data_IF_664075429989
#
_entry.id   IF_664075429989
#
_cell.length_a   1.000
_cell.length_b   1.000
_cell.length_c   1.000
_cell.angle_alpha   90.00
_cell.angle_beta   90.00
_cell.angle_gamma   90.00
#
_symmetry.space_group_name_H-M   'P 1'
#
loop_
_entity.id
_entity.type
_entity.pdbx_description
1 polymer ?
#
# COMPACT_ATOMS: atom_id res chain seq x y z
N UNK A 1 17.89 4.92 6.13
CA UNK A 1 17.26 4.57 7.31
C UNK A 1 17.62 3.52 8.20
N UNK A 2 18.06 3.87 9.74
CA UNK A 2 18.02 2.71 10.43
C UNK A 2 16.95 2.13 10.79
N UNK A 3 16.90 0.88 10.92
CA UNK A 3 15.70 -0.10 11.04
C UNK A 3 15.94 0.24 12.66
N UNK A 4 14.63 0.40 12.94
CA UNK A 4 13.91 1.10 14.87
C UNK A 4 14.59 -0.57 15.37
N UNK A 5 14.09 -0.81 16.84
CA UNK A 5 14.88 -1.54 17.90
C UNK A 5 13.36 -2.56 17.79
N UNK A 6 12.34 -2.06 17.27
CA UNK A 6 10.87 -3.00 17.21
C UNK A 6 10.58 -3.53 15.92
N UNK A 7 11.45 -2.72 14.59
CA UNK A 7 11.28 -3.85 13.45
C UNK A 7 12.16 -4.31 13.52
N UNK A 8 13.33 -4.68 14.25
CA UNK A 8 14.22 -6.00 14.29
C UNK A 8 13.26 -7.42 14.77
N UNK A 9 12.95 -6.53 16.37
CA UNK A 9 12.01 -7.75 17.04
C UNK A 9 10.96 -8.51 16.28
N UNK A 10 10.13 -7.83 15.30
CA UNK A 10 8.99 -8.08 14.17
C UNK A 10 10.39 -9.06 13.44
N UNK A 11 11.00 -8.78 12.94
CA UNK A 11 11.88 -9.79 11.95
C UNK A 11 12.06 -11.13 12.50
N UNK A 12 12.28 -10.70 13.80
CA UNK A 12 12.48 -12.47 14.62
C UNK A 12 11.32 -12.79 14.81
N UNK A 13 10.18 -12.37 15.07
CA UNK A 13 9.06 -12.88 15.59
C UNK A 13 8.14 -13.49 14.46
N UNK A 14 8.44 -13.02 12.88
CA UNK A 14 7.87 -13.45 12.13
C UNK A 14 8.56 -14.82 11.36
N UNK A 15 10.37 -14.61 11.35
CA UNK A 15 10.92 -16.10 11.39
C UNK A 15 10.81 -17.17 12.53
N UNK A 16 10.22 -17.01 13.16
CA UNK A 16 9.67 -18.39 14.27
C UNK A 16 8.31 -18.60 13.44
N UNK A 17 7.40 -17.62 13.12
CA UNK A 17 6.37 -18.44 12.27
C UNK A 17 6.81 -18.90 10.73
N UNK A 18 7.36 -18.63 10.04
CA UNK A 18 7.69 -18.79 8.68
C UNK A 18 8.69 -20.24 8.74
N UNK A 19 9.53 -20.36 9.76
CA UNK A 19 9.95 -21.55 10.50
C UNK A 19 8.85 -22.89 10.55
N UNK A 20 7.57 -22.68 10.82
CA UNK A 20 6.69 -23.51 10.97
C UNK A 20 5.83 -23.76 9.98
N UNK A 21 6.22 -23.31 8.74
CA UNK A 21 5.53 -23.19 7.77
C UNK A 21 6.42 -24.22 6.52
N UNK A 22 5.61 -25.19 5.97
CA UNK A 22 6.37 -26.15 5.18
C UNK A 22 6.84 -25.47 3.79
N UNK A 23 8.62 -25.43 3.40
CA UNK A 23 9.26 -25.05 2.29
C UNK A 23 9.41 -23.39 2.38
N UNK A 24 8.98 -22.92 3.52
CA UNK A 24 9.13 -21.52 3.89
C UNK A 24 10.93 -21.13 4.58
N UNK A 25 11.47 -21.93 4.42
CA UNK A 25 12.45 -22.01 5.70
C UNK A 25 13.83 -20.87 5.14
N UNK A 26 13.69 -20.30 3.75
CA UNK A 26 14.74 -19.62 3.50
C UNK A 26 14.18 -18.48 3.54
N UNK A 27 12.80 -17.86 3.90
CA UNK A 27 12.24 -16.93 4.19
C UNK A 27 12.52 -17.09 5.78
N UNK A 28 12.23 -17.62 6.38
CA UNK A 28 12.53 -18.10 8.23
C UNK A 28 14.01 -17.85 7.90
N UNK A 29 15.16 -18.07 7.19
CA UNK A 29 16.27 -17.96 7.50
C UNK A 29 16.61 -16.35 7.60
N UNK A 30 16.42 -15.55 6.23
CA UNK A 30 16.70 -14.32 5.81
C UNK A 30 15.65 -13.53 6.99
N UNK A 31 14.57 -13.33 7.75
CA UNK A 31 14.20 -13.24 8.46
C UNK A 31 14.64 -13.15 9.90
N UNK A 32 15.28 -14.17 9.80
CA UNK A 32 16.09 -14.12 11.28
C UNK A 32 17.46 -13.65 11.47
N UNK A 33 18.69 -13.54 9.71
CA UNK A 33 19.84 -12.96 9.96
C UNK A 33 19.23 -11.30 9.57
N UNK A 34 17.97 -11.17 9.53
CA UNK A 34 17.45 -9.51 8.89
C UNK A 34 17.58 -8.98 10.38
N UNK A 35 16.61 -9.54 11.21
CA UNK A 35 16.40 -9.03 12.62
C UNK A 35 17.95 -9.22 13.75
N UNK A 36 18.82 -10.01 13.08
CA UNK A 36 20.31 -9.84 13.96
C UNK A 36 21.28 -8.67 13.09
N UNK A 37 21.00 -7.91 11.99
CA UNK A 37 21.61 -7.23 11.36
C UNK A 37 22.73 -7.95 9.91
N UNK A 38 22.55 -8.70 9.71
CA UNK A 38 23.47 -10.02 9.25
C UNK A 38 22.77 -9.92 7.92
N UNK A 39 23.47 -8.23 7.61
CA UNK A 39 22.65 -8.01 5.91
C UNK A 39 22.80 -9.16 4.58
N UNK A 40 24.16 -9.26 4.75
CA UNK A 40 24.70 -9.79 3.22
C UNK A 40 24.37 -11.21 3.25
N UNK A 41 24.43 -12.04 4.27
CA UNK A 41 24.12 -13.60 4.29
C UNK A 41 22.57 -13.61 4.46
N UNK A 42 21.27 -12.60 4.93
CA UNK A 42 20.22 -12.35 4.96
C UNK A 42 19.67 -12.47 2.89
N UNK A 43 20.70 -11.48 2.55
CA UNK A 43 20.16 -11.63 1.01
C UNK A 43 20.33 -12.78 -0.25
N UNK A 44 21.39 -13.58 0.70
CA UNK A 44 21.49 -14.68 -0.12
C UNK A 44 20.50 -16.03 0.37
N UNK A 45 20.18 -15.72 1.52
CA UNK A 45 19.09 -16.76 1.98
C UNK A 45 17.48 -16.54 1.02
N UNK A 46 17.60 -15.09 0.73
CA UNK A 46 16.23 -14.32 0.22
C UNK A 46 15.96 -14.61 -0.85
N UNK A 47 17.30 -14.45 -1.67
CA UNK A 47 17.73 -14.98 -3.25
C UNK A 47 17.48 -16.59 -3.52
N UNK A 48 17.66 -17.54 -2.83
CA UNK A 48 17.58 -18.92 -3.15
C UNK A 48 16.29 -18.97 -3.24
N UNK A 49 15.49 -18.44 -1.93
CA UNK A 49 14.48 -18.68 -1.48
C UNK A 49 13.40 -18.28 -2.54
N UNK A 50 13.57 -16.60 -2.88
CA UNK A 50 12.82 -16.24 -4.20
C UNK A 50 12.49 -17.27 -5.39
N UNK A 51 14.12 -17.78 -5.66
CA UNK A 51 13.98 -18.12 -6.81
C UNK A 51 13.41 -20.11 -6.85
N UNK A 52 13.50 -20.46 -5.58
CA UNK A 52 12.27 -21.63 -5.47
C UNK A 52 11.05 -21.43 -5.34
N UNK A 53 10.95 -20.34 -4.94
CA UNK A 53 9.45 -20.12 -4.72
C UNK A 53 8.60 -19.73 -5.89
N UNK A 54 9.31 -19.05 -6.62
CA UNK A 54 8.98 -18.52 -8.39
C UNK A 54 8.01 -20.08 -8.66
N UNK A 55 9.08 -20.83 -8.74
CA UNK A 55 8.80 -22.27 -9.22
C UNK A 55 7.04 -22.86 -8.53
N UNK A 56 6.82 -22.33 -7.32
CA UNK A 56 5.75 -23.15 -6.66
C UNK A 56 4.50 -22.98 -7.77
N UNK A 57 3.49 -23.94 -7.36
CA UNK A 57 2.07 -23.67 -7.45
C UNK A 57 1.56 -22.50 -7.28
N UNK A 58 0.66 -21.84 -8.09
CA UNK A 58 -0.32 -20.68 -7.75
C UNK A 58 -0.63 -20.80 -6.21
N UNK A 59 -1.96 -21.84 -5.43
CA UNK A 59 -2.04 -21.69 -4.31
C UNK A 59 -0.99 -21.52 -3.25
N UNK A 60 0.10 -21.99 -3.39
CA UNK A 60 1.27 -22.29 -2.76
C UNK A 60 2.20 -20.87 -2.54
N UNK A 61 1.89 -19.71 -3.66
CA UNK A 61 2.15 -18.65 -3.81
C UNK A 61 1.45 -17.61 -3.07
N UNK A 62 -0.11 -18.23 -3.35
CA UNK A 62 -0.98 -17.07 -3.24
C UNK A 62 -0.78 -17.00 -1.31
N UNK A 63 -1.22 -18.28 -0.82
CA UNK A 63 -0.58 -18.34 0.98
C UNK A 63 0.62 -17.54 1.52
N UNK A 64 1.70 -17.22 0.62
CA UNK A 64 2.63 -17.09 0.95
C UNK A 64 2.53 -15.26 0.79
N UNK A 65 2.18 -14.91 -0.56
CA UNK A 65 1.27 -13.49 -0.09
C UNK A 65 0.37 -13.05 0.51
N UNK A 66 -0.31 -13.35 0.90
CA UNK A 66 -1.73 -13.37 1.89
C UNK A 66 -0.85 -12.81 3.19
N UNK A 67 -0.19 -13.70 3.56
CA UNK A 67 0.84 -13.76 4.80
C UNK A 67 1.91 -12.59 4.95
N UNK A 68 2.66 -12.10 4.24
CA UNK A 68 3.46 -11.04 3.23
C UNK A 68 2.80 -10.13 3.42
N UNK A 69 1.54 -10.32 2.92
CA UNK A 69 0.39 -8.58 3.07
C UNK A 69 0.00 -8.16 4.39
N UNK A 70 0.03 -9.25 5.33
CA UNK A 70 -1.08 -9.26 6.75
C UNK A 70 0.32 -9.27 7.49
N UNK A 71 1.41 -9.20 7.45
CA UNK A 71 2.33 -9.21 7.92
C UNK A 71 3.41 -8.15 7.88
N UNK A 72 3.38 -7.64 6.72
CA UNK A 72 4.43 -6.07 6.05
C UNK A 72 3.69 -5.05 5.31
N UNK A 73 3.94 -3.82 5.42
CA UNK A 73 3.79 -3.58 4.77
C UNK A 73 4.24 -3.09 3.33
N UNK A 74 4.01 -3.34 2.01
CA UNK A 74 4.65 -3.27 0.70
C UNK A 74 5.72 -2.13 0.80
N UNK A 75 5.49 -1.18 1.23
CA UNK A 75 7.24 -0.23 1.31
C UNK A 75 7.76 -1.27 2.37
N UNK A 76 7.87 -1.71 2.77
CA UNK A 76 8.86 -2.56 3.68
C UNK A 76 9.49 -3.81 3.26
N UNK A 77 8.83 -4.17 2.18
CA UNK A 77 9.39 -5.81 1.78
C UNK A 77 10.59 -5.32 0.56
N UNK A 78 11.02 -6.47 0.56
CA UNK A 78 12.38 -6.64 0.07
C UNK A 78 11.87 -6.04 -1.79
N UNK A 79 12.47 -5.91 -2.94
CA UNK A 79 11.84 -5.88 -4.03
C UNK A 79 12.07 -7.20 -4.79
N UNK A 80 12.87 -7.73 -4.35
CA UNK A 80 13.26 -9.23 -4.97
C UNK A 80 11.81 -9.86 -4.64
N UNK A 81 11.20 -10.06 -3.28
CA UNK A 81 10.18 -10.89 -2.93
C UNK A 81 9.14 -10.39 -3.59
N UNK A 82 8.98 -8.91 -3.19
CA UNK A 82 7.95 -8.06 -4.36
C UNK A 82 7.69 -8.09 -5.88
N UNK A 83 8.52 -8.06 -6.73
CA UNK A 83 8.56 -8.35 -7.74
C UNK A 83 9.00 -9.16 -8.33
N UNK A 84 9.04 -10.42 -8.15
CA UNK A 84 9.15 -11.88 -8.08
C UNK A 84 7.96 -12.75 -7.55
N UNK A 85 7.73 -12.14 -6.66
CA UNK A 85 6.42 -13.64 -6.31
C UNK A 85 5.11 -12.74 -5.71
N UNK A 86 5.57 -11.31 -5.02
CA UNK A 86 3.46 -10.27 -4.98
C UNK A 86 3.24 -10.30 -6.01
N UNK A 87 4.17 -9.48 -7.06
CA UNK A 87 2.95 -8.75 -7.92
C UNK A 87 2.85 -9.74 -8.72
N UNK A 88 3.03 -10.46 -9.55
CA UNK A 88 2.66 -11.40 -10.10
C UNK A 88 1.85 -12.67 -9.40
N UNK A 89 1.82 -12.85 -8.66
CA UNK A 89 0.76 -14.15 -7.84
C UNK A 89 -0.57 -13.26 -8.09
N UNK A 90 -0.70 -11.83 -7.61
CA UNK A 90 -1.55 -10.96 -6.72
C UNK A 90 -2.38 -10.72 -8.07
N UNK A 91 -1.84 -10.70 -9.64
CA UNK A 91 -2.04 -10.20 -10.77
C UNK A 91 -2.86 -11.33 -11.29
N UNK A 92 -1.81 -12.42 -10.98
CA UNK A 92 -2.44 -14.41 -11.29
C UNK A 92 -4.13 -14.46 -10.55
N UNK A 93 -4.11 -13.50 -9.23
CA UNK A 93 -4.98 -13.69 -8.56
C UNK A 93 -6.19 -12.98 -9.05
N UNK A 94 -6.27 -11.61 -9.02
CA UNK A 94 -7.36 -10.83 -9.89
C UNK A 94 -8.09 -11.64 -11.48
N UNK A 95 -7.16 -12.19 -11.98
CA UNK A 95 -7.14 -12.55 -13.61
C UNK A 95 -8.07 -14.00 -13.06
N UNK A 96 -7.32 -14.46 -12.34
CA UNK A 96 -8.44 -16.25 -11.96
C UNK A 96 -9.71 -15.62 -11.39
N UNK A 97 -9.43 -14.81 -10.48
CA UNK A 97 -10.96 -14.35 -9.71
C UNK A 97 -11.39 -13.11 -9.96
N UNK A 98 -12.02 -12.89 -10.65
CA UNK A 98 -12.05 -11.00 -11.06
C UNK A 98 -13.30 -10.34 -10.03
N UNK A 99 -13.74 -11.43 -9.24
CA UNK A 99 -15.14 -11.08 -8.66
C UNK A 99 -14.41 -11.09 -7.54
N UNK A 100 -13.74 -11.43 -6.88
CA UNK A 100 -12.68 -11.62 -6.09
C UNK A 100 -12.68 -10.01 -4.72
N UNK A 101 -12.94 -9.14 -3.80
CA UNK A 101 -12.95 -7.93 -3.54
C UNK A 101 -11.55 -7.43 -3.11
N UNK A 102 -10.93 -8.77 -2.06
CA UNK A 102 -9.64 -8.72 -1.93
C UNK A 102 -8.74 -9.05 -2.67
N UNK A 103 -9.05 -9.22 -3.34
CA UNK A 103 -7.75 -9.33 -4.62
C UNK A 103 -7.57 -8.12 -5.43
N UNK A 104 -8.71 -7.14 -5.45
CA UNK A 104 -8.66 -5.91 -5.89
C UNK A 104 -8.02 -5.01 -5.02
N UNK A 105 -8.46 -5.19 -4.02
CA UNK A 105 -7.88 -4.56 -2.24
C UNK A 105 -6.36 -4.38 -2.47
N UNK A 106 -5.90 -5.38 -2.98
CA UNK A 106 -4.57 -5.72 -2.95
C UNK A 106 -3.76 -5.47 -3.92
N UNK A 107 -4.44 -5.42 -4.91
CA UNK A 107 -3.88 -5.17 -6.54
C UNK A 107 -3.61 -3.71 -6.42
N UNK A 108 -4.50 -3.24 -5.82
CA UNK A 108 -4.30 -1.49 -5.56
C UNK A 108 -3.85 -1.03 -4.55
N UNK A 109 -3.87 -1.97 -3.72
CA UNK A 109 -2.42 -1.53 -2.67
C UNK A 109 -1.15 -1.64 -2.54
N UNK A 110 -0.74 -2.50 -3.74
CA UNK A 110 0.56 -2.90 -4.39
C UNK A 110 0.89 -1.74 -5.72
N UNK A 111 0.28 -0.99 -5.53
CA UNK A 111 0.23 0.60 -6.63
C UNK A 111 0.16 -0.26 -8.10
N UNK A 112 -0.60 -1.52 -8.21
CA UNK A 112 -0.83 -1.76 -9.74
C UNK A 112 -1.77 -1.20 -10.36
N UNK A 113 -2.98 -0.03 -9.66
CA UNK A 113 -4.00 0.25 -10.76
C UNK A 113 -4.39 1.18 -8.96
N UNK A 114 -5.54 2.01 -10.49
CA UNK A 114 -6.14 2.90 -8.77
C UNK A 114 -7.74 2.02 -9.33
N UNK A 115 -7.73 1.68 -10.37
CA UNK A 115 -8.89 1.21 -10.84
C UNK A 115 -9.65 -0.20 -10.26
N UNK A 116 -8.45 -0.65 -8.89
CA UNK A 116 -8.33 -2.14 -8.28
C UNK A 116 -9.60 -1.33 -7.55
N UNK A 117 -9.27 -0.42 -6.53
CA UNK A 117 -9.90 0.28 -5.79
C UNK A 117 -11.53 0.27 -6.26
N UNK A 118 -11.49 0.90 -7.59
CA UNK A 118 -13.56 0.76 -7.23
C UNK A 118 -13.92 -0.37 -8.44
N UNK A 119 -13.23 -0.97 -8.37
CA UNK A 119 -13.69 -2.38 -8.69
C UNK A 119 -13.80 -3.21 -7.48
N UNK A 120 -13.34 -3.18 -6.31
CA UNK A 120 -13.40 -3.50 -5.19
C UNK A 120 -14.57 -3.14 -4.47
N UNK A 121 -14.85 -1.30 -4.85
CA UNK A 121 -16.08 -0.88 -4.50
C UNK A 121 -17.56 -0.90 -5.22
N UNK A 122 -17.38 -1.24 -6.68
CA UNK A 122 -18.20 -1.72 -7.59
C UNK A 122 -18.87 -3.39 -6.98
N UNK A 123 -18.15 -4.28 -6.67
CA UNK A 123 -18.27 -5.33 -6.29
C UNK A 123 -18.36 -5.57 -4.61
N UNK A 124 -17.94 -4.55 -3.89
CA UNK A 124 -18.62 -4.32 -2.38
C UNK A 124 -18.78 -2.73 -1.94
N UNK A 125 -19.90 -2.36 -2.45
CA UNK A 125 -20.04 -0.92 -2.14
C UNK A 125 -20.09 -0.33 -0.54
N UNK A 126 -20.13 -1.40 0.58
CA UNK A 126 -19.78 -1.28 1.73
C UNK A 126 -18.53 -1.11 2.35
N UNK A 127 -17.36 -2.06 1.08
CA UNK A 127 -15.86 -2.07 2.16
C UNK A 127 -15.17 -0.41 1.87
N UNK A 128 -15.35 -0.39 3.30
CA UNK A 128 -14.64 0.87 3.91
C UNK A 128 -12.90 1.14 3.19
N UNK A 129 -12.33 -0.06 3.05
CA UNK A 129 -10.97 -0.21 3.29
C UNK A 129 -10.51 0.00 1.88
N UNK A 130 -11.38 -0.09 0.59
CA UNK A 130 -11.33 0.38 -0.83
C UNK A 130 -11.34 1.80 -0.90
N UNK A 131 -12.79 2.05 -0.25
CA UNK A 131 -12.92 3.71 0.06
C UNK A 131 -11.60 4.52 0.68
N UNK A 132 -11.23 3.70 1.92
CA UNK A 132 -9.85 4.71 2.16
C UNK A 132 -8.81 4.86 1.41
N UNK A 133 -8.40 3.65 1.15
CA UNK A 133 -7.47 3.53 -0.17
C UNK A 133 -7.73 4.43 -1.13
N UNK A 134 -9.10 4.28 -2.14
CA UNK A 134 -9.47 5.15 -2.76
C UNK A 134 -9.10 6.87 -2.33
N UNK A 135 -9.55 7.27 -1.54
CA UNK A 135 -9.47 8.52 -1.03
C UNK A 135 -8.64 8.81 -0.81
N UNK A 136 -7.42 8.30 -0.12
CA UNK A 136 -5.80 8.21 0.05
C UNK A 136 -5.14 8.91 -1.09
N UNK A 137 -5.34 7.79 -2.78
CA UNK A 137 -4.46 7.68 -3.75
C UNK A 137 -5.32 8.99 -4.42
N UNK A 138 -6.24 9.72 -4.26
CA UNK A 138 -7.01 10.98 -4.80
C UNK A 138 -6.25 12.19 -4.08
N UNK A 139 -6.56 12.19 -2.67
CA UNK A 139 -5.16 13.41 -1.88
C UNK A 139 -3.94 13.18 -1.78
N UNK A 140 -3.22 11.82 -1.91
CA UNK A 140 -1.76 11.98 -2.62
C UNK A 140 -1.26 12.48 -3.72
N UNK A 141 -2.07 13.15 -4.63
CA UNK A 141 -1.23 14.26 -5.52
C UNK A 141 -1.24 15.49 -5.15
N UNK A 142 -2.12 16.02 -4.05
CA UNK A 142 -2.78 17.35 -3.90
C UNK A 142 -2.11 17.77 -2.80
N UNK A 143 -1.71 16.59 -1.81
CA UNK A 143 -0.60 16.93 -0.92
C UNK A 143 0.73 16.86 -1.84
N UNK A 144 1.55 16.34 -2.52
CA UNK A 144 2.19 16.53 -3.10
C UNK A 144 2.45 18.28 -3.95
N UNK A 145 1.28 18.30 -4.79
CA UNK A 145 1.09 19.79 -5.31
C UNK A 145 1.56 20.83 -4.25
N UNK A 146 1.26 20.65 -2.73
CA UNK A 146 1.17 21.55 -1.76
C UNK A 146 2.85 21.49 -0.60
N UNK A 147 3.07 20.74 -0.94
CA UNK A 147 4.38 20.28 0.00
C UNK A 147 5.76 21.05 0.01
N UNK A 148 5.61 22.14 -1.25
CA UNK A 148 6.75 23.42 -1.22
C UNK A 148 5.96 24.28 -0.75
N UNK A 149 4.83 24.47 0.13
CA UNK A 149 4.04 25.84 0.57
C UNK A 149 4.80 26.26 1.46
N UNK A 150 4.98 27.80 1.69
CA UNK A 150 4.49 28.91 0.97
C UNK A 150 5.05 29.16 -0.20
N UNK A 151 6.25 28.27 -0.36
CA UNK A 151 7.51 28.75 -1.26
C UNK A 151 6.45 29.21 -2.74
N UNK A 152 5.77 28.11 -3.44
CA UNK A 152 5.11 27.56 -4.81
C UNK A 152 4.17 26.52 -4.69
N UNK A 153 3.38 26.40 -5.37
CA UNK A 153 2.30 25.16 -5.49
C UNK A 153 2.84 24.54 -7.13
N UNK A 154 2.71 23.25 -6.64
CA UNK A 154 3.15 22.71 -8.69
C UNK A 154 2.61 22.68 -9.10
N UNK A 155 0.92 22.72 -9.43
CA UNK A 155 -0.10 22.30 -10.30
C UNK A 155 -1.12 23.48 -9.74
N UNK A 156 -2.24 22.93 -10.40
CA UNK A 156 -3.28 23.44 -10.24
C UNK A 156 -4.58 23.77 -8.87
N UNK A 157 -4.55 24.46 -8.17
CA UNK A 157 -5.14 24.21 -7.02
C UNK A 157 -6.82 24.24 -7.54
N UNK A 158 -6.89 25.13 -8.58
CA UNK A 158 -8.27 24.95 -8.89
C UNK A 158 -8.53 23.26 -9.37
N UNK A 159 -8.07 22.63 -9.98
CA UNK A 159 -8.22 20.97 -10.29
C UNK A 159 -7.86 20.47 -8.39
N UNK A 160 -7.23 20.56 -7.94
CA UNK A 160 -7.12 19.36 -6.65
C UNK A 160 -8.70 20.24 -5.65
N UNK A 161 -8.78 21.47 -5.48
CA UNK A 161 -10.48 21.67 -5.19
C UNK A 161 -11.73 20.47 -5.79
N UNK A 162 -10.81 19.84 -7.15
CA UNK A 162 -12.04 19.48 -7.30
C UNK A 162 -11.87 17.75 -7.18
N UNK A 163 -10.39 17.12 -7.03
CA UNK A 163 -10.18 15.94 -6.25
C UNK A 163 -10.52 16.03 -5.20
N UNK A 164 -10.31 16.86 -4.25
CA UNK A 164 -10.82 16.91 -3.15
C UNK A 164 -12.57 17.03 -2.97
N UNK A 165 -12.73 17.64 -3.61
CA UNK A 165 -14.27 17.37 -3.84
C UNK A 165 -15.09 15.92 -3.66
N UNK A 166 -14.29 15.33 -4.85
CA UNK A 166 -14.72 13.96 -5.48
C UNK A 166 -14.80 13.18 -3.97
N UNK A 167 -13.20 12.90 -3.49
CA UNK A 167 -12.74 12.32 -2.48
C UNK A 167 -13.69 12.48 -1.20
N UNK A 168 -14.06 13.83 -0.71
CA UNK A 168 -15.01 13.38 0.15
C UNK A 168 -16.85 13.57 -0.30
N UNK A 169 -16.96 13.48 -1.56
CA UNK A 169 -18.29 13.01 -1.95
C UNK A 169 -18.49 11.26 -1.56
N UNK A 170 -17.52 10.80 -1.90
CA UNK A 170 -17.58 8.96 -1.64
C UNK A 170 -17.78 8.73 0.08
N UNK A 171 -17.42 9.70 1.24
CA UNK A 171 -18.31 9.47 2.27
C UNK A 171 -19.36 10.11 2.74
N UNK A 172 -20.45 10.64 1.68
CA UNK A 172 -21.66 10.98 1.94
C UNK A 172 -22.25 9.88 2.51
N UNK A 173 -22.90 10.40 3.59
CA UNK A 173 -24.50 9.42 3.50
C UNK A 173 -23.54 7.96 4.46
N UNK A 174 -22.09 7.64 4.27
CA UNK A 174 -21.59 6.69 5.40
C UNK A 174 -21.02 6.19 6.70
N UNK A 175 -21.02 5.36 7.45
CA UNK A 175 -20.57 5.58 8.90
C UNK A 175 -19.00 6.24 8.46
N UNK A 176 -18.42 6.86 9.85
CA UNK A 176 -17.34 7.70 9.60
C UNK A 176 -16.72 6.71 10.70
N UNK A 177 -15.72 5.92 10.32
CA UNK A 177 -14.66 5.24 10.89
C UNK A 177 -13.35 5.83 11.11
N UNK A 178 -12.55 5.24 11.93
CA UNK A 178 -10.82 6.22 11.71
C UNK A 178 -10.48 6.84 10.91
N UNK A 179 -10.33 5.89 9.46
CA UNK A 179 -10.01 5.96 8.14
C UNK A 179 -10.64 7.01 7.49
N UNK A 180 -11.88 7.04 7.33
CA UNK A 180 -12.88 8.45 7.15
C UNK A 180 -12.57 9.07 7.69
N UNK A 181 -12.16 9.71 9.19
CA UNK A 181 -12.07 10.61 10.01
C UNK A 181 -10.36 11.08 9.34
N UNK A 182 -9.76 10.57 9.44
CA UNK A 182 -8.28 10.88 8.58
C UNK A 182 -8.17 11.29 7.67
N UNK A 183 -8.74 10.56 6.25
CA UNK A 183 -8.71 10.88 5.29
C UNK A 183 -9.79 12.42 5.17
N UNK A 184 -11.27 12.70 5.64
CA UNK A 184 -11.51 14.01 5.85
C UNK A 184 -10.82 14.98 6.44
N UNK A 185 -10.12 14.92 7.41
CA UNK A 185 -9.20 15.80 8.21
C UNK A 185 -7.69 15.88 7.24
N UNK A 186 -7.59 15.46 6.70
CA UNK A 186 -6.73 15.39 5.46
C UNK A 186 -6.79 16.52 4.03
N UNK A 187 -8.36 16.17 3.64
CA UNK A 187 -9.02 17.05 2.76
C UNK A 187 -9.14 18.06 3.38
N UNK A 188 -9.49 18.32 4.62
CA UNK A 188 -9.95 19.61 4.62
C UNK A 188 -9.00 20.45 5.23
N UNK A 189 -7.60 20.04 5.23
CA UNK A 189 -6.18 21.08 5.47
C UNK A 189 -5.59 21.36 4.30
N UNK A 190 -5.48 20.03 2.77
CA UNK A 190 -5.37 20.11 1.73
C UNK A 190 -6.25 21.41 0.92
N UNK A 191 -7.36 21.73 1.54
CA UNK A 191 -8.58 22.67 1.01
C UNK A 191 -8.18 23.94 1.04
N UNK A 192 -7.63 24.05 2.36
CA UNK A 192 -7.68 25.54 3.14
C UNK A 192 -6.40 26.17 2.58
N UNK A 193 -5.57 25.34 2.87
CA UNK A 193 -4.22 25.72 1.77
C UNK A 193 -4.31 25.96 0.39
N UNK A 194 -5.09 25.50 -0.39
CA UNK A 194 -5.44 25.43 -2.18
C UNK A 194 -6.11 26.77 -2.17
N UNK A 195 -7.12 26.86 -1.16
CA UNK A 195 -7.99 28.31 -1.42
C UNK A 195 -7.30 28.87 -0.80
N UNK A 196 -6.35 29.07 0.08
CA UNK A 196 -5.13 30.01 0.48
C UNK A 196 -4.75 30.62 -0.58
N UNK A 197 -4.30 29.99 -1.02
CA UNK A 197 -2.68 29.83 -2.43
C UNK A 197 -4.00 30.75 -3.46
N UNK A 198 -4.64 30.47 -4.01
CA UNK A 198 -5.89 31.32 -4.54
C UNK A 198 -6.03 32.84 -4.20
N UNK A 199 -6.29 33.03 -2.97
CA UNK A 199 -6.94 33.69 -2.83
C UNK A 199 -5.15 35.50 -2.49
N UNK A 200 -4.35 34.36 -2.57
CA UNK A 200 -3.19 35.14 -2.28
C UNK A 200 -2.38 35.34 -3.92
N UNK A 201 -2.84 33.90 -4.70
CA UNK A 201 -2.19 34.11 -6.25
C UNK A 201 -3.56 34.21 -7.48
N UNK A 202 -4.23 34.97 -7.78
CA UNK A 202 -5.36 34.46 -8.41
C UNK A 202 -5.33 34.95 -9.79
N UNK A 203 -3.98 35.23 -10.32
CA UNK A 203 -3.46 35.14 -12.14
C UNK A 203 -3.04 33.40 -12.08
N UNK A 204 -3.22 32.78 -11.12
CA UNK A 204 -2.46 31.17 -11.34
C UNK A 204 -1.06 31.15 -10.73
N UNK A 205 -0.23 30.14 -10.38
CA UNK A 205 1.15 29.51 -10.42
C UNK A 205 1.45 30.24 -11.07
#
# INVERSE_FOLDING_TARGET
MALQNNDLDKMIAMSAVASGKPGWQGLADYLALQGRGVRKRALAELTEFVQAAATWSFDRRLDLCLWLLESLSPYSMPSPLLETIVHPTCREWGEREPDTVIAHLWLGRLGLGVEHYERALYLDPACAEARGCLCEAMIEPVWFNQHHLPDYYINSPAADLLDLAEAEAMWVGREIGSVATQCLKDIHEYRENAQAWLRDHPQGP
#
